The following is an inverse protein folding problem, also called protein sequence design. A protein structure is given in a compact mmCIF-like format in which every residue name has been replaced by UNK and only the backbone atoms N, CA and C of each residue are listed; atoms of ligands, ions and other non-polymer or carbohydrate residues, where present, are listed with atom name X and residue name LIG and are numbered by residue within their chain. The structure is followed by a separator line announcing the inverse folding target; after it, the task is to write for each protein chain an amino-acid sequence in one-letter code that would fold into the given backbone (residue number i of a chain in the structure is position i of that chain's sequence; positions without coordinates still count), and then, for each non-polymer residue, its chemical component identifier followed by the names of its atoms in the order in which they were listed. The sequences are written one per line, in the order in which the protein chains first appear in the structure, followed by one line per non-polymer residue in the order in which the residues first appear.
data_IF_210701657614
#
_entry.id   IF_210701657614
#
_cell.length_a   1.000
_cell.length_b   1.000
_cell.length_c   1.000
_cell.angle_alpha   90.00
_cell.angle_beta   90.00
_cell.angle_gamma   90.00
#
_symmetry.space_group_name_H-M   'P 1'
#
loop_
_entity.id
_entity.type
_entity.pdbx_description
1 polymer ?
#
# COMPACT_ATOMS: atom_id res chain seq x y z
N UNK A 1 6.55 -18.04 11.21
CA UNK A 1 6.39 -16.47 10.62
C UNK A 1 6.57 -15.68 12.18
N UNK A 2 7.43 -14.40 11.77
CA UNK A 2 7.60 -13.96 12.86
C UNK A 2 6.88 -12.76 12.83
N UNK A 3 5.44 -12.95 13.97
CA UNK A 3 4.58 -11.85 13.70
C UNK A 3 5.78 -10.93 14.54
N UNK A 4 5.68 -9.97 13.38
CA UNK A 4 6.51 -8.49 14.12
C UNK A 4 5.07 -7.13 14.66
N UNK A 5 5.26 -7.71 16.57
CA UNK A 5 4.32 -7.05 17.19
C UNK A 5 4.62 -5.61 17.48
N UNK A 6 4.22 -4.61 16.86
CA UNK A 6 4.52 -3.15 17.48
C UNK A 6 4.16 -2.70 18.77
N UNK A 7 5.06 -2.11 19.46
CA UNK A 7 4.81 -1.62 20.89
C UNK A 7 4.62 0.18 20.86
N UNK A 8 3.97 0.44 20.95
CA UNK A 8 3.81 1.96 21.46
C UNK A 8 3.05 1.83 22.86
N UNK A 9 3.08 3.46 23.32
CA UNK A 9 3.50 3.72 24.96
C UNK A 9 2.49 2.85 25.82
N UNK A 10 0.58 2.67 25.25
CA UNK A 10 0.10 2.32 25.80
C UNK A 10 -0.57 1.16 25.12
N UNK A 11 0.12 0.59 24.17
CA UNK A 11 -0.74 -0.66 23.66
C UNK A 11 0.72 -1.69 22.70
N UNK A 12 -0.16 -2.83 22.42
CA UNK A 12 1.07 -3.37 21.38
C UNK A 12 -0.12 -3.88 20.29
N UNK A 13 0.33 -3.71 19.12
CA UNK A 13 -0.40 -4.00 17.65
C UNK A 13 0.19 -4.68 16.70
N UNK A 14 -0.76 -5.82 15.58
CA UNK A 14 0.30 -5.69 14.75
C UNK A 14 -0.84 -5.64 13.58
N UNK A 15 -1.10 -4.79 12.49
CA UNK A 15 -2.27 -4.04 11.78
C UNK A 15 -1.63 -3.99 10.46
N UNK A 16 -2.82 -5.80 9.82
CA UNK A 16 -1.98 -5.36 8.30
C UNK A 16 -4.13 -5.01 7.47
N UNK A 17 -3.31 -4.68 6.63
CA UNK A 17 -4.45 -4.31 5.63
C UNK A 17 -4.25 -4.43 3.82
N UNK A 18 -5.65 -5.10 3.90
CA UNK A 18 -5.99 -5.32 2.05
C UNK A 18 -6.33 -4.60 1.65
N UNK A 19 -5.76 -3.50 0.77
CA UNK A 19 -6.51 -2.38 -0.02
C UNK A 19 -6.82 -2.86 -1.09
N UNK A 20 -7.69 -2.32 -1.79
CA UNK A 20 -7.94 -2.55 -3.27
C UNK A 20 -8.75 -1.66 -3.90
N UNK A 21 -8.21 -0.80 -5.00
CA UNK A 21 -9.06 0.31 -5.63
C UNK A 21 -9.06 -0.27 -7.15
N UNK A 22 -9.78 0.85 -7.79
CA UNK A 22 -10.49 1.10 -9.02
C UNK A 22 -10.00 2.18 -9.77
N UNK A 23 -9.53 2.56 -11.15
CA UNK A 23 -9.44 3.34 -11.70
C UNK A 23 -11.04 4.32 -12.22
N UNK A 24 -10.72 5.94 -12.22
CA UNK A 24 -12.20 6.58 -12.92
C UNK A 24 -12.77 5.41 -14.11
N UNK A 25 -13.56 5.40 -14.29
CA UNK A 25 -14.86 4.27 -15.05
C UNK A 25 -13.91 3.37 -15.65
N UNK A 26 -13.92 2.38 -14.30
CA UNK A 26 -12.96 1.39 -15.36
C UNK A 26 -12.18 0.94 -16.24
N UNK A 27 -11.74 2.48 -16.79
CA UNK A 27 -10.83 2.42 -18.08
C UNK A 27 -9.80 1.78 -17.82
N UNK A 28 -9.36 0.66 -19.18
CA UNK A 28 -8.07 -0.48 -18.63
C UNK A 28 -6.80 1.01 -19.35
N UNK A 29 -6.41 1.68 -18.56
CA UNK A 29 -5.74 2.99 -18.89
C UNK A 29 -4.57 1.75 -17.84
N UNK A 30 -4.10 1.49 -17.41
CA UNK A 30 -2.46 0.33 -16.21
C UNK A 30 -1.85 -0.35 -17.72
N UNK A 31 -1.14 0.43 -18.48
CA UNK A 31 -0.24 0.20 -18.98
C UNK A 31 0.83 -0.26 -18.27
N UNK A 32 1.92 -0.83 -18.58
CA UNK A 32 3.10 -1.63 -17.77
C UNK A 32 3.83 0.05 -17.52
N UNK A 33 3.83 0.98 -18.59
CA UNK A 33 4.71 2.28 -18.07
C UNK A 33 4.04 3.22 -16.22
N UNK A 34 2.73 2.73 -16.60
CA UNK A 34 1.76 4.00 -15.68
C UNK A 34 1.62 2.87 -14.62
N UNK A 35 1.51 1.56 -14.91
CA UNK A 35 1.96 0.90 -13.35
C UNK A 35 3.11 0.65 -12.72
N UNK A 36 4.46 1.08 -13.50
CA UNK A 36 5.66 1.06 -12.65
C UNK A 36 5.69 2.26 -11.96
N UNK A 37 5.39 3.30 -12.52
CA UNK A 37 5.51 4.50 -11.93
C UNK A 37 4.40 4.88 -10.77
N UNK A 38 3.21 4.11 -11.09
CA UNK A 38 2.27 3.79 -9.49
C UNK A 38 2.91 3.34 -8.52
N UNK A 39 3.37 2.27 -8.92
CA UNK A 39 4.30 1.21 -7.72
C UNK A 39 5.09 2.28 -7.18
N UNK A 40 6.14 2.82 -7.62
CA UNK A 40 7.06 3.38 -7.46
C UNK A 40 6.51 4.75 -6.32
N UNK A 41 5.23 5.64 -7.00
CA UNK A 41 4.83 7.06 -6.23
C UNK A 41 4.36 5.99 -4.81
N UNK A 42 3.47 4.88 -5.29
CA UNK A 42 3.17 4.59 -3.53
C UNK A 42 3.75 3.98 -2.79
N UNK A 43 5.11 3.71 -3.18
CA UNK A 43 6.11 3.51 -2.13
C UNK A 43 6.80 4.76 -1.30
N UNK A 44 6.65 5.59 -2.38
CA UNK A 44 7.42 6.54 -1.78
C UNK A 44 6.49 7.48 -1.09
N UNK A 45 5.12 7.72 -1.20
CA UNK A 45 4.22 7.93 0.08
C UNK A 45 3.99 6.92 1.20
N UNK A 46 3.86 5.83 1.14
CA UNK A 46 4.20 5.14 2.49
C UNK A 46 5.37 5.27 3.19
N UNK A 47 6.52 5.76 2.29
CA UNK A 47 7.66 6.37 3.41
C UNK A 47 7.82 7.84 3.99
N UNK A 48 7.41 8.26 3.03
CA UNK A 48 7.29 9.56 3.63
C UNK A 48 6.13 10.07 4.54
#
# INVERSE_FOLDING_TARGET
MKEKLIYSRTCVYNINYHVVWSVKYRRKILSAEIETYLKELVQKIASD
#
